data_IF_136643373128
#
_entry.id   IF_136643373128
#
_cell.length_a   1.000
_cell.length_b   1.000
_cell.length_c   1.000
_cell.angle_alpha   90.00
_cell.angle_beta   90.00
_cell.angle_gamma   90.00
#
_symmetry.space_group_name_H-M   'P 1'
#
loop_
_entity.id
_entity.type
_entity.pdbx_description
1 polymer ?
#
# COMPACT_ATOMS: atom_id res chain seq x y z
N UNK A 1 39.21 -41.54 -74.15
CA UNK A 1 40.66 -41.93 -73.59
C UNK A 1 41.41 -40.75 -72.95
N UNK A 2 41.29 -40.88 -72.16
CA UNK A 2 42.54 -39.55 -70.77
C UNK A 2 41.23 -38.42 -70.12
N UNK A 3 41.47 -38.15 -69.26
CA UNK A 3 41.84 -37.84 -67.79
C UNK A 3 41.37 -36.83 -67.31
N UNK A 4 41.40 -37.31 -65.66
CA UNK A 4 41.52 -36.50 -64.83
C UNK A 4 41.81 -34.81 -64.28
N UNK A 5 41.49 -34.50 -63.64
CA UNK A 5 41.59 -33.98 -62.38
C UNK A 5 41.18 -32.61 -61.63
N UNK A 6 40.63 -32.18 -60.43
CA UNK A 6 40.96 -31.12 -59.71
C UNK A 6 40.47 -29.75 -59.80
N UNK A 7 40.33 -29.16 -59.36
CA UNK A 7 39.94 -28.72 -57.37
C UNK A 7 39.47 -27.12 -57.39
N UNK A 8 38.51 -26.63 -56.91
CA UNK A 8 38.49 -25.91 -55.75
C UNK A 8 37.51 -25.92 -54.90
N UNK A 9 37.40 -25.80 -53.45
CA UNK A 9 35.91 -25.75 -52.47
C UNK A 9 36.40 -24.34 -52.19
N UNK A 10 35.63 -22.89 -52.45
CA UNK A 10 35.41 -21.97 -51.51
C UNK A 10 34.31 -22.30 -50.06
N UNK A 11 35.36 -21.73 -48.83
CA UNK A 11 34.47 -22.08 -47.49
C UNK A 11 33.97 -20.34 -47.62
N UNK A 12 32.73 -20.57 -46.98
CA UNK A 12 31.67 -19.46 -47.57
C UNK A 12 32.29 -19.00 -45.57
N UNK A 13 32.25 -17.74 -45.90
CA UNK A 13 32.61 -17.02 -44.12
C UNK A 13 31.36 -16.22 -44.04
N UNK A 14 30.83 -17.17 -42.90
CA UNK A 14 29.50 -16.75 -42.37
C UNK A 14 29.58 -15.36 -41.42
N UNK A 15 30.03 -14.19 -41.66
CA UNK A 15 29.52 -13.06 -40.71
C UNK A 15 28.31 -13.26 -39.62
N UNK A 16 28.76 -13.74 -38.60
CA UNK A 16 27.90 -13.56 -37.31
C UNK A 16 27.84 -12.38 -36.98
N UNK A 17 26.94 -11.60 -37.33
CA UNK A 17 26.66 -9.93 -36.88
C UNK A 17 26.00 -10.14 -35.47
N UNK A 18 26.71 -10.11 -34.45
CA UNK A 18 26.48 -9.57 -33.16
C UNK A 18 25.60 -8.32 -32.72
N UNK A 19 24.18 -8.29 -32.36
CA UNK A 19 23.34 -7.04 -32.84
C UNK A 19 24.06 -6.65 -31.12
N UNK A 20 24.56 -5.82 -30.24
CA UNK A 20 24.49 -5.66 -29.18
C UNK A 20 23.36 -4.48 -28.92
N UNK A 21 22.61 -5.21 -28.77
CA UNK A 21 21.30 -4.51 -27.55
C UNK A 21 21.46 -3.65 -26.64
N UNK A 22 22.20 -2.57 -26.97
CA UNK A 22 22.75 -1.06 -26.21
C UNK A 22 20.98 -1.00 -25.01
N UNK A 23 21.25 -1.42 -24.40
CA UNK A 23 20.58 -1.11 -22.73
C UNK A 23 20.74 0.24 -22.57
N UNK A 24 19.66 1.19 -23.17
CA UNK A 24 19.90 2.76 -22.08
C UNK A 24 19.39 2.63 -21.22
N UNK A 25 20.37 2.39 -19.94
CA UNK A 25 20.44 2.63 -18.60
C UNK A 25 20.19 3.49 -18.33
N UNK A 26 19.41 4.57 -18.90
CA UNK A 26 19.01 5.96 -18.71
C UNK A 26 18.86 6.08 -17.16
N UNK A 27 19.62 6.17 -16.13
CA UNK A 27 19.88 6.53 -14.61
C UNK A 27 19.78 7.81 -14.35
N UNK A 28 18.19 8.40 -14.89
CA UNK A 28 17.90 9.52 -14.67
C UNK A 28 17.52 9.68 -13.39
N UNK A 29 18.20 9.54 -12.14
CA UNK A 29 18.29 9.85 -10.81
C UNK A 29 18.14 11.16 -10.28
N UNK A 30 17.14 11.76 -11.12
CA UNK A 30 16.41 13.55 -10.48
C UNK A 30 16.00 13.33 -9.43
N UNK A 31 15.61 14.48 -8.28
CA UNK A 31 14.92 13.81 -6.97
C UNK A 31 13.63 13.98 -7.73
N UNK A 32 13.21 12.54 -7.09
CA UNK A 32 11.63 11.85 -7.42
C UNK A 32 11.03 13.31 -6.40
N UNK A 33 10.11 13.67 -7.52
CA UNK A 33 9.41 15.00 -7.00
C UNK A 33 8.74 14.93 -5.86
N UNK A 34 9.01 15.20 -4.71
CA UNK A 34 8.57 15.23 -3.43
C UNK A 34 6.79 15.68 -3.38
N UNK A 35 6.28 14.35 -2.96
CA UNK A 35 4.27 14.65 -3.32
C UNK A 35 4.17 15.53 -1.93
N UNK A 36 3.06 16.67 -2.07
CA UNK A 36 3.10 17.26 -0.65
C UNK A 36 1.65 16.86 -0.58
N UNK A 37 1.28 15.86 0.50
CA UNK A 37 0.21 15.28 1.49
C UNK A 37 -0.99 16.78 1.41
N UNK A 38 -0.54 17.65 0.83
CA UNK A 38 -1.87 19.20 1.01
C UNK A 38 -2.26 19.00 -0.39
N UNK A 39 -1.95 18.18 -1.23
CA UNK A 39 -2.63 18.38 -2.49
C UNK A 39 -3.26 16.98 -2.65
N UNK A 40 -4.89 16.86 -2.99
CA UNK A 40 -5.05 15.87 -3.12
C UNK A 40 -4.95 14.55 -4.12
N UNK A 41 -4.84 15.73 -5.50
CA UNK A 41 -4.46 15.02 -6.79
C UNK A 41 -3.21 14.05 -6.37
N UNK A 42 -2.26 14.93 -6.30
CA UNK A 42 -0.77 14.47 -6.26
C UNK A 42 -0.49 13.26 -5.43
N UNK A 43 -1.78 13.16 -3.96
CA UNK A 43 -1.51 11.92 -3.32
C UNK A 43 -1.93 10.95 -4.00
N UNK A 44 -3.33 10.82 -4.49
CA UNK A 44 -4.11 9.99 -5.42
C UNK A 44 -3.14 9.40 -6.15
N UNK A 45 -2.35 10.21 -7.29
CA UNK A 45 -1.67 9.38 -8.02
C UNK A 45 -1.21 8.46 -7.86
N UNK A 46 0.18 9.08 -5.95
CA UNK A 46 0.97 7.97 -6.15
C UNK A 46 0.92 6.62 -4.88
N UNK A 47 -0.56 6.95 -4.02
CA UNK A 47 -0.90 6.14 -3.24
C UNK A 47 -0.84 4.48 -3.99
N UNK A 48 -0.60 3.67 -3.56
CA UNK A 48 -0.40 2.19 -3.75
C UNK A 48 -1.23 1.01 -2.93
N UNK A 49 -2.66 1.30 -3.79
CA UNK A 49 -3.73 0.18 -3.13
C UNK A 49 -3.84 -1.00 -3.61
N UNK A 50 -3.23 -2.38 -3.37
CA UNK A 50 -2.77 -3.40 -4.34
C UNK A 50 -5.03 -3.82 -4.45
N UNK A 51 -4.63 -4.55 -5.72
CA UNK A 51 -5.81 -4.96 -6.07
C UNK A 51 -6.48 -4.27 -6.58
N UNK A 52 -6.57 -2.61 -6.28
CA UNK A 52 -7.49 -1.62 -6.57
C UNK A 52 -7.88 -1.17 -7.81
N UNK A 53 -8.55 -0.89 -8.45
CA UNK A 53 -8.98 -0.09 -10.10
C UNK A 53 -9.52 0.88 -9.67
N UNK A 54 -8.20 2.27 -10.44
CA UNK A 54 -8.99 3.68 -9.87
C UNK A 54 -9.58 4.48 -11.22
N UNK A 55 -10.45 4.77 -10.68
CA UNK A 55 -11.75 5.37 -11.00
C UNK A 55 -11.74 6.92 -11.48
N UNK A 56 -11.78 7.38 -12.18
CA UNK A 56 -11.98 9.27 -12.86
C UNK A 56 -13.62 9.45 -11.77
N UNK A 57 -13.63 10.71 -11.37
CA UNK A 57 -14.74 11.55 -10.67
C UNK A 57 -14.75 11.00 -9.52
N UNK A 58 -15.93 11.41 -8.85
CA UNK A 58 -16.16 11.28 -7.53
C UNK A 58 -16.31 9.78 -7.02
N UNK A 59 -16.19 9.51 -5.79
CA UNK A 59 -16.97 8.13 -5.50
C UNK A 59 -18.15 8.42 -5.29
N UNK A 60 -18.95 7.41 -5.46
CA UNK A 60 -20.01 6.44 -5.32
C UNK A 60 -21.07 7.27 -4.30
N UNK A 61 -22.38 8.08 -4.44
CA UNK A 61 -22.94 8.06 -3.67
C UNK A 61 -23.60 7.42 -2.69
N UNK A 62 -23.74 7.60 -1.15
CA UNK A 62 -24.42 6.52 -0.62
C UNK A 62 -25.96 6.39 -1.23
N UNK A 63 -26.52 4.74 -0.66
CA UNK A 63 -27.95 4.76 -1.52
C UNK A 63 -28.46 5.05 -0.12
N UNK A 64 -28.18 5.16 0.78
CA UNK A 64 -29.47 5.68 1.74
C UNK A 64 -30.60 4.57 2.11
N UNK A 65 -30.40 3.57 1.78
CA UNK A 65 -31.63 2.31 1.64
C UNK A 65 -30.96 0.89 2.55
N UNK A 66 -32.54 0.67 3.68
CA UNK A 66 -31.95 -0.21 4.71
C UNK A 66 -31.42 -1.50 4.31
N UNK A 67 -30.99 -1.82 3.17
CA UNK A 67 -30.64 -2.49 2.29
C UNK A 67 -28.79 -2.52 2.20
N UNK A 68 -28.40 -0.89 1.97
CA UNK A 68 -27.21 -0.67 2.31
C UNK A 68 -26.53 -1.27 3.35
N UNK A 69 -25.14 -1.62 2.94
CA UNK A 69 -24.47 -1.95 4.09
C UNK A 69 -23.84 -0.31 5.32
N UNK A 70 -23.55 -1.19 6.37
CA UNK A 70 -23.21 -0.15 7.27
C UNK A 70 -21.96 -0.63 7.89
N UNK A 71 -21.02 0.51 7.92
CA UNK A 71 -19.74 0.39 7.91
C UNK A 71 -19.45 1.39 9.56
N UNK A 72 -18.74 0.56 10.04
CA UNK A 72 -17.59 0.90 11.48
C UNK A 72 -16.19 0.99 11.39
N UNK A 73 -15.91 1.97 11.47
CA UNK A 73 -14.08 2.16 11.37
C UNK A 73 -13.59 1.54 12.99
N UNK A 74 -12.76 0.54 13.00
CA UNK A 74 -11.97 0.51 14.04
C UNK A 74 -11.51 1.63 14.95
N UNK A 75 -10.70 2.33 13.81
CA UNK A 75 -9.57 3.13 14.26
C UNK A 75 -9.67 4.46 13.68
N UNK A 76 -10.04 5.66 14.11
CA UNK A 76 -10.37 6.72 14.11
C UNK A 76 -8.86 8.09 13.84
N UNK A 77 -7.76 7.20 14.38
CA UNK A 77 -6.37 8.19 14.80
C UNK A 77 -5.34 7.21 13.62
N UNK A 78 -4.95 7.39 12.71
CA UNK A 78 -3.58 6.83 12.27
C UNK A 78 -2.36 7.78 11.29
N UNK A 79 -1.24 7.49 12.09
CA UNK A 79 -0.15 8.15 11.84
C UNK A 79 1.14 6.92 11.20
N UNK A 80 1.78 6.82 9.93
CA UNK A 80 2.55 6.39 9.36
C UNK A 80 3.73 6.71 8.69
N UNK A 81 4.90 6.31 8.70
CA UNK A 81 6.18 6.90 7.81
C UNK A 81 5.63 6.86 6.53
N UNK A 82 6.78 7.46 5.46
CA UNK A 82 6.59 7.64 4.49
C UNK A 82 7.45 6.31 3.76
N UNK A 83 7.41 5.41 2.72
CA UNK A 83 7.82 4.43 2.68
C UNK A 83 6.47 2.58 3.21
N UNK A 84 5.96 3.51 4.58
CA UNK A 84 4.68 1.77 4.82
C UNK A 84 3.72 2.32 4.39
N UNK A 85 3.14 1.34 4.53
CA UNK A 85 2.17 0.61 4.55
C UNK A 85 0.38 0.76 5.58
N UNK A 86 -0.18 1.84 5.35
CA UNK A 86 -1.43 1.49 6.39
C UNK A 86 -2.18 0.53 5.78
N UNK A 87 -3.13 -0.23 7.03
CA UNK A 87 -3.67 -1.24 7.32
C UNK A 87 -5.12 -0.66 8.16
N UNK A 88 -6.40 -0.32 7.33
CA UNK A 88 -7.50 0.41 8.08
C UNK A 88 -8.71 -1.23 7.87
N UNK A 89 -8.39 -1.22 8.95
CA UNK A 89 -9.43 -2.53 9.56
C UNK A 89 -11.60 -1.48 9.38
N UNK A 90 -11.92 -2.36 8.54
CA UNK A 90 -13.24 -2.12 8.31
C UNK A 90 -14.36 -2.56 8.74
N UNK A 91 -15.23 -2.77 9.84
CA UNK A 91 -15.76 -3.47 10.22
C UNK A 91 -17.55 -3.14 9.17
N UNK A 92 -17.94 -4.36 8.75
CA UNK A 92 -19.35 -4.17 7.94
C UNK A 92 -20.23 -5.06 8.08
N UNK A 93 -21.56 -4.49 8.25
CA UNK A 93 -22.84 -5.56 8.50
C UNK A 93 -23.76 -5.21 7.00
N UNK A 94 -23.67 -5.96 6.37
CA UNK A 94 -24.42 -5.78 5.04
C UNK A 94 -25.78 -6.80 5.17
N UNK A 95 -27.22 -6.13 5.03
CA UNK A 95 -28.39 -6.96 5.17
C UNK A 95 -28.94 -7.47 3.34
N UNK A 96 -28.05 -7.15 2.99
CA UNK A 96 -28.47 -7.49 1.14
C UNK A 96 -27.75 -9.01 1.14
N UNK A 97 -26.47 -9.06 1.92
CA UNK A 97 -26.50 -10.63 1.53
C UNK A 97 -25.07 -10.59 1.69
N UNK A 98 -23.79 -9.59 0.84
CA UNK A 98 -22.64 -9.65 0.75
C UNK A 98 -21.88 -8.70 0.37
N UNK A 99 -20.50 -8.08 1.01
CA UNK A 99 -20.01 -6.68 0.31
C UNK A 99 -19.00 -7.27 -0.17
N UNK A 100 -19.18 -6.54 -1.59
CA UNK A 100 -18.52 -7.00 -2.75
C UNK A 100 -16.94 -6.14 -2.91
N UNK A 101 -16.52 -5.26 -2.44
CA UNK A 101 -15.61 -4.32 -2.14
C UNK A 101 -15.62 -2.82 -1.19
N UNK A 102 -14.58 -2.17 -1.68
CA UNK A 102 -14.46 -0.71 -0.34
C UNK A 102 -14.50 0.23 -1.64
N UNK A 103 -15.15 1.49 -2.01
CA UNK A 103 -14.52 2.61 -2.59
C UNK A 103 -13.75 3.20 -1.39
N UNK A 104 -12.75 3.57 -1.62
CA UNK A 104 -11.64 5.17 -1.22
C UNK A 104 -11.20 5.95 -2.02
N UNK A 105 -11.20 7.34 -1.36
CA UNK A 105 -10.93 8.76 -2.10
C UNK A 105 -10.38 9.30 -1.26
N UNK A 106 -9.22 10.03 -1.97
CA UNK A 106 -8.49 11.00 -1.02
C UNK A 106 -9.18 12.18 -1.27
N UNK A 107 -9.65 12.92 0.21
CA UNK A 107 -10.80 14.04 0.24
C UNK A 107 -10.20 15.14 -0.81
N UNK A 108 -10.81 15.60 -1.53
CA UNK A 108 -10.49 16.21 -3.06
C UNK A 108 -10.26 15.84 -4.02
N UNK A 109 -9.61 14.53 -3.77
CA UNK A 109 -9.12 14.16 -5.22
C UNK A 109 -10.48 13.94 -6.34
N UNK A 110 -9.80 13.96 -7.52
CA UNK A 110 -10.81 14.05 -9.09
C UNK A 110 -11.17 12.44 -9.32
N UNK A 111 -10.27 11.54 -8.45
CA UNK A 111 -10.11 10.22 -8.57
C UNK A 111 -10.36 9.23 -7.28
N UNK A 112 -11.32 7.92 -7.27
CA UNK A 112 -11.61 7.37 -6.66
C UNK A 112 -10.73 5.69 -6.67
N UNK A 113 -10.56 4.73 -5.84
CA UNK A 113 -9.90 3.75 -5.89
C UNK A 113 -11.58 2.50 -5.44
N UNK A 114 -11.29 1.39 -6.20
CA UNK A 114 -12.07 0.47 -6.17
C UNK A 114 -11.59 -0.71 -5.98
N UNK A 115 -11.30 -1.32 -4.56
CA UNK A 115 -11.08 -2.34 -4.38
C UNK A 115 -12.36 -3.61 -3.74
N UNK A 116 -11.66 -4.73 -5.08
CA UNK A 116 -13.17 -5.81 -4.80
C UNK A 116 -12.37 -6.59 -3.71
N UNK A 117 -13.68 -7.36 -3.15
CA UNK A 117 -13.37 -8.10 -2.13
C UNK A 117 -14.54 -9.94 -2.69
N UNK A 118 -13.47 -10.72 -2.03
CA UNK A 118 -13.94 -12.30 -2.83
C UNK A 118 -14.26 -12.63 -1.52
N UNK A 119 -15.27 -13.40 -1.22
CA UNK A 119 -15.39 -13.74 -0.01
C UNK A 119 -15.94 -13.74 1.31
N UNK A 120 -16.01 -12.28 0.75
CA UNK A 120 -17.10 -11.64 1.95
C UNK A 120 -18.47 -12.00 1.97
N UNK A 121 -18.73 -12.02 3.54
CA UNK A 121 -20.03 -12.38 4.26
C UNK A 121 -21.41 -11.37 4.27
N UNK A 122 -22.23 -11.73 4.48
CA UNK A 122 -23.02 -10.62 5.22
C UNK A 122 -21.93 -9.51 6.57
N UNK A 123 -21.69 -9.88 6.97
CA UNK A 123 -20.51 -8.83 8.29
C UNK A 123 -19.44 -9.46 8.32
N UNK A 124 -18.56 -8.30 8.61
CA UNK A 124 -16.59 -9.20 9.16
C UNK A 124 -15.87 -8.24 9.07
N UNK A 125 -15.25 -8.58 8.87
CA UNK A 125 -13.93 -7.16 8.59
C UNK A 125 -13.12 -7.20 7.36
N UNK A 126 -13.41 -5.61 6.67
CA UNK A 126 -12.18 -5.81 5.07
C UNK A 126 -10.97 -4.85 5.84
N UNK A 127 -9.84 -5.24 5.02
CA UNK A 127 -8.56 -4.39 5.12
C UNK A 127 -8.51 -3.40 4.02
N UNK A 128 -8.36 -2.29 4.14
CA UNK A 128 -7.92 -1.31 3.16
C UNK A 128 -6.32 -1.10 3.19
N UNK A 129 -5.62 -1.47 2.59
CA UNK A 129 -4.09 -1.34 2.49
C UNK A 129 -3.88 -0.18 1.70
N UNK A 130 -3.29 0.50 2.29
CA UNK A 130 -3.23 1.85 1.40
C UNK A 130 -0.84 2.02 1.54
N UNK A 131 -0.68 1.69 0.84
CA UNK A 131 0.93 2.03 0.71
C UNK A 131 1.58 3.41 -0.09
N UNK A 132 2.13 4.29 1.30
CA UNK A 132 2.70 5.46 0.95
C UNK A 132 3.87 5.37 0.59
N UNK A 133 4.33 6.08 -1.01
CA UNK A 133 6.17 6.31 -1.55
C UNK A 133 6.36 6.72 -0.75
N UNK A 134 8.22 6.26 -0.72
CA UNK A 134 8.62 7.52 0.13
C UNK A 134 8.73 8.44 -0.09
N UNK A 135 8.74 9.30 -1.28
CA UNK A 135 8.68 10.21 -1.97
C UNK A 135 7.72 11.15 -1.71
N UNK A 136 6.73 10.76 -0.34
CA UNK A 136 5.50 11.61 0.05
C UNK A 136 6.31 12.14 1.23
N UNK A 137 6.06 13.90 1.32
CA UNK A 137 5.98 14.67 2.71
C UNK A 137 5.90 14.28 3.65
N UNK A 138 6.06 14.67 4.98
CA UNK A 138 5.34 15.08 6.02
C UNK A 138 4.04 15.47 5.58
N UNK A 139 3.55 15.21 6.81
CA UNK A 139 1.85 16.00 6.51
C UNK A 139 0.73 15.12 6.83
N UNK A 140 -0.10 15.69 6.18
CA UNK A 140 -1.67 14.90 6.59
C UNK A 140 -2.73 15.33 5.24
N UNK A 141 -3.37 13.86 5.25
CA UNK A 141 -4.23 13.75 3.68
C UNK A 141 -5.44 12.80 4.68
N UNK A 142 -6.86 12.95 3.74
CA UNK A 142 -7.98 12.69 4.43
C UNK A 142 -8.30 11.52 3.60
N UNK A 143 -9.17 10.39 3.64
CA UNK A 143 -9.26 9.72 3.05
C UNK A 143 -10.84 8.98 3.33
N UNK A 144 -12.03 8.92 2.35
CA UNK A 144 -13.27 8.87 2.94
C UNK A 144 -13.42 7.71 1.87
N UNK A 145 -13.89 6.45 3.15
CA UNK A 145 -14.18 4.85 2.77
C UNK A 145 -15.60 5.04 2.74
N UNK A 146 -16.22 4.11 1.87
CA UNK A 146 -17.15 3.41 1.75
C UNK A 146 -16.87 1.83 1.16
N UNK A 147 -18.49 1.04 1.97
CA UNK A 147 -18.34 -0.35 0.81
C UNK A 147 -19.32 -0.77 0.38
N UNK A 148 -19.44 -1.58 -0.69
CA UNK A 148 -20.46 -1.79 -1.66
C UNK A 148 -20.71 -3.12 -1.73
N UNK A 149 -21.94 -3.43 -2.03
CA UNK A 149 -22.83 -4.98 -1.91
C UNK A 149 -22.71 -5.38 -2.98
N UNK A 150 -22.98 -6.70 -3.78
CA UNK A 150 -23.18 -7.25 -4.93
C UNK A 150 -24.63 -6.42 -5.85
N UNK A 151 -25.40 -6.29 -5.15
CA UNK A 151 -26.51 -5.23 -5.92
C UNK A 151 -26.54 -3.54 -6.51
N UNK A 152 -25.32 -3.36 -5.83
CA UNK A 152 -24.42 -2.30 -6.05
C UNK A 152 -25.40 -0.89 -4.76
N UNK A 153 -25.15 -1.26 -3.78
CA UNK A 153 -25.93 -0.66 -3.04
C UNK A 153 -24.33 0.11 -2.00
N UNK A 154 -24.64 0.97 -1.77
CA UNK A 154 -23.27 2.01 -1.01
C UNK A 154 -23.51 2.10 0.40
N UNK A 155 -23.02 1.93 1.33
CA UNK A 155 -23.01 2.38 2.52
C UNK A 155 -22.45 3.87 2.75
N UNK A 156 -23.21 4.49 3.93
CA UNK A 156 -22.70 5.58 4.12
C UNK A 156 -20.96 5.74 4.51
N UNK A 157 -20.38 6.73 4.25
CA UNK A 157 -18.95 7.39 3.97
C UNK A 157 -18.52 7.28 5.13
N UNK A 158 -17.65 7.27 5.72
CA UNK A 158 -16.38 7.47 6.94
C UNK A 158 -15.05 8.38 6.62
N UNK A 159 -14.76 8.96 6.94
CA UNK A 159 -13.48 9.88 6.76
C UNK A 159 -12.64 9.28 7.87
N UNK A 160 -10.88 9.06 7.34
CA UNK A 160 -10.11 9.06 8.45
C UNK A 160 -8.98 9.88 7.75
N UNK A 161 -7.94 10.48 8.68
CA UNK A 161 -6.82 11.29 8.47
C UNK A 161 -5.56 10.23 8.72
N UNK A 162 -4.87 10.68 7.65
CA UNK A 162 -3.04 9.85 7.77
C UNK A 162 -2.50 11.13 7.69
N UNK A 163 -1.95 10.82 9.24
CA UNK A 163 -0.59 11.62 9.29
C UNK A 163 0.33 11.06 8.69
N UNK A 164 1.19 11.85 7.50
CA UNK A 164 2.54 11.07 7.11
C UNK A 164 3.91 11.46 7.80
N UNK A 165 4.54 11.07 8.38
CA UNK A 165 6.09 11.21 9.08
C UNK A 165 6.91 10.96 8.48
N UNK A 166 8.23 11.49 8.77
CA UNK A 166 9.47 11.25 8.24
C UNK A 166 9.97 9.98 8.79
N UNK A 167 11.06 9.20 7.66
CA UNK A 167 11.82 8.24 8.26
C UNK A 167 12.29 8.40 9.34
N UNK A 168 13.12 7.22 9.89
CA UNK A 168 13.68 7.88 11.05
C UNK A 168 15.26 6.81 11.05
N UNK A 169 16.22 8.03 11.20
CA UNK A 169 17.94 7.24 10.90
C UNK A 169 17.84 6.10 12.27
N UNK A 170 18.71 5.42 12.10
CA UNK A 170 19.18 4.81 12.99
C UNK A 170 19.89 5.59 14.25
N UNK A 171 19.82 5.05 15.90
CA UNK A 171 20.23 5.92 16.73
C UNK A 171 19.55 6.72 17.41
N UNK A 172 17.96 7.12 17.14
CA UNK A 172 17.17 8.15 17.91
C UNK A 172 16.05 7.19 18.40
N UNK A 173 16.14 7.83 19.50
CA UNK A 173 15.17 7.40 20.65
C UNK A 173 14.02 8.45 20.42
N UNK A 174 12.95 7.52 20.32
CA UNK A 174 11.35 8.25 20.64
C UNK A 174 10.79 7.51 21.26
N UNK A 175 9.55 8.10 21.32
CA UNK A 175 8.55 7.94 22.19
C UNK A 175 7.26 8.35 21.02
N UNK A 176 6.70 6.79 20.77
CA UNK A 176 5.15 7.40 19.96
C UNK A 176 5.02 5.91 20.58
N UNK A 177 3.34 6.40 19.79
CA UNK A 177 2.15 5.91 20.72
C UNK A 177 0.92 6.99 21.53
N UNK A 178 -0.41 6.44 21.18
CA UNK A 178 -1.30 6.98 21.22
C UNK A 178 -2.36 6.21 20.94
N UNK A 179 -3.52 7.23 21.31
CA UNK A 179 -4.63 6.43 20.98
C UNK A 179 -4.97 5.71 19.52
N UNK A 180 -5.46 4.81 18.55
CA UNK A 180 -4.96 4.57 17.51
C UNK A 180 -3.94 3.92 16.70
N UNK A 181 -3.79 3.86 15.84
CA UNK A 181 -2.67 3.10 15.10
C UNK A 181 -1.32 3.77 14.39
N UNK A 182 -0.52 3.79 15.02
CA UNK A 182 1.33 4.18 14.67
C UNK A 182 2.01 3.46 14.51
N UNK A 183 2.71 3.47 12.96
CA UNK A 183 3.56 2.98 12.46
C UNK A 183 4.93 3.86 12.29
N UNK A 184 6.40 3.23 12.41
CA UNK A 184 7.18 4.28 12.24
C UNK A 184 8.41 3.29 11.60
N UNK A 185 8.91 4.01 10.50
CA UNK A 185 9.74 3.38 10.33
C UNK A 185 11.41 3.80 10.53
N UNK A 186 12.27 2.75 10.98
CA UNK A 186 13.62 2.95 11.00
C UNK A 186 14.65 2.85 10.07
N UNK A 187 15.29 3.17 9.36
CA UNK A 187 16.47 3.24 8.64
C UNK A 187 17.35 2.55 9.50
N UNK A 188 17.66 1.23 9.45
CA UNK A 188 18.70 0.63 10.79
C UNK A 188 20.30 0.79 9.82
N UNK A 189 20.34 1.28 8.67
CA UNK A 189 21.72 1.18 7.28
C UNK A 189 22.40 0.02 8.00
N UNK A 190 23.70 -0.20 7.07
CA UNK A 190 24.68 -1.48 6.70
C UNK A 190 25.14 -2.29 7.85
N UNK A 191 25.12 -1.84 9.30
CA UNK A 191 25.79 -2.51 10.47
C UNK A 191 24.84 -3.02 11.06
N UNK A 192 25.23 -4.12 11.56
CA UNK A 192 23.99 -4.94 12.63
C UNK A 192 24.21 -3.86 14.03
N UNK A 193 23.47 -4.21 14.97
CA UNK A 193 22.65 -3.64 16.24
C UNK A 193 21.52 -4.13 16.92
N UNK A 194 21.36 -3.26 17.96
CA UNK A 194 20.19 -3.81 18.77
C UNK A 194 18.86 -2.17 18.73
N UNK A 195 18.03 -3.30 18.32
CA UNK A 195 16.45 -1.98 18.56
C UNK A 195 16.22 -2.15 19.84
N UNK A 196 16.04 -1.23 20.74
CA UNK A 196 15.01 -1.46 21.80
C UNK A 196 13.72 -0.52 21.75
N UNK A 197 12.56 -1.36 22.36
CA UNK A 197 11.78 -0.89 22.22
C UNK A 197 11.18 -1.18 23.78
N UNK A 198 10.45 -0.32 24.05
CA UNK A 198 9.87 -0.11 25.87
C UNK A 198 8.39 0.22 25.69
N UNK A 199 7.75 -0.50 26.12
CA UNK A 199 6.35 0.03 26.28
C UNK A 199 5.69 -0.45 27.15
N UNK A 200 4.63 0.03 27.84
CA UNK A 200 3.98 -0.49 28.86
C UNK A 200 2.26 -1.00 28.36
N UNK A 201 2.48 -2.30 28.70
CA UNK A 201 1.23 -2.51 27.57
C UNK A 201 0.53 -3.56 28.55
N UNK A 202 1.26 -4.02 29.80
CA UNK A 202 0.37 -4.41 31.69
C UNK A 202 -1.14 -3.49 32.14
N UNK A 203 -0.39 -2.17 32.09
CA UNK A 203 -1.94 -1.77 32.57
C UNK A 203 -2.63 -0.95 31.63
N UNK A 204 -2.63 -0.82 29.94
CA UNK A 204 -2.67 -0.27 28.84
C UNK A 204 -2.38 -1.44 28.29
N UNK A 205 -3.49 -2.31 27.79
CA UNK A 205 -3.17 -3.26 26.59
C UNK A 205 -3.33 -2.96 25.06
N UNK A 206 -2.09 -3.27 24.66
CA UNK A 206 -1.84 -2.28 23.31
C UNK A 206 -1.58 -3.89 22.68
N UNK A 207 -1.17 -3.67 21.13
CA UNK A 207 -0.73 -4.69 20.25
C UNK A 207 0.16 -4.06 19.72
N UNK A 208 1.60 -4.47 19.57
CA UNK A 208 3.11 -4.38 18.69
C UNK A 208 3.37 -5.42 18.04
N UNK A 209 3.53 -4.47 16.72
CA UNK A 209 4.00 -5.43 15.83
C UNK A 209 5.41 -5.26 15.26
N UNK A 210 6.36 -5.71 14.91
CA UNK A 210 7.67 -5.29 14.62
C UNK A 210 8.08 -6.08 13.22
N UNK A 211 8.17 -5.66 12.17
CA UNK A 211 9.10 -5.79 10.69
C UNK A 211 10.01 -5.48 10.84
N UNK A 212 10.66 -6.51 10.13
CA UNK A 212 11.98 -6.07 9.56
C UNK A 212 12.18 -6.80 8.39
N UNK A 213 12.64 -5.98 7.12
CA UNK A 213 12.29 -6.64 5.65
C UNK A 213 11.49 -6.80 5.47
N UNK A 214 10.58 -6.26 5.69
CA UNK A 214 8.94 -7.16 5.45
C UNK A 214 8.41 -7.85 5.90
N UNK A 215 9.23 -9.08 7.02
CA UNK A 215 9.02 -10.01 7.60
C UNK A 215 8.65 -9.70 9.31
N UNK A 216 7.46 -10.12 9.58
CA UNK A 216 7.09 -10.49 11.18
C UNK A 216 8.31 -10.89 12.01
N UNK A 217 9.21 -10.13 13.30
CA UNK A 217 10.08 -10.47 13.88
C UNK A 217 9.61 -10.79 15.71
N UNK A 218 8.62 -10.15 15.70
CA UNK A 218 8.76 -10.16 17.29
C UNK A 218 7.24 -8.93 17.80
N UNK A 219 6.61 -9.40 18.09
CA UNK A 219 5.30 -8.89 18.64
C UNK A 219 4.64 -9.16 19.86
N UNK A 220 3.30 -8.73 20.89
CA UNK A 220 2.63 -8.75 21.80
C UNK A 220 1.56 -10.22 21.13
N UNK A 221 1.31 -10.36 20.11
CA UNK A 221 0.35 -11.06 19.70
C UNK A 221 1.22 -12.53 19.53
N UNK A 222 0.16 -13.70 19.19
CA UNK A 222 0.92 -14.66 19.01
C UNK A 222 1.22 -14.65 17.15
N UNK A 223 0.40 -13.74 16.16
CA UNK A 223 0.72 -13.46 15.25
C UNK A 223 0.78 -12.02 14.85
N UNK A 224 1.44 -11.66 13.42
CA UNK A 224 0.67 -10.50 13.38
C UNK A 224 -0.59 -9.72 13.23
N UNK A 225 -0.67 -8.60 12.88
CA UNK A 225 -2.31 -8.51 13.09
C UNK A 225 -2.84 -8.66 12.07
N UNK A 226 -4.06 -8.08 11.98
CA UNK A 226 -4.64 -7.57 10.49
C UNK A 226 -3.70 -6.71 10.07
N UNK A 227 -2.96 -5.93 10.72
CA UNK A 227 -1.97 -5.33 10.28
C UNK A 227 -0.63 -5.93 10.17
N UNK A 228 -0.38 -6.20 8.79
CA UNK A 228 1.16 -6.88 8.63
C UNK A 228 1.35 -7.77 7.77
N UNK A 229 1.00 -8.25 6.30
CA UNK A 229 2.15 -8.89 5.56
C UNK A 229 2.77 -7.47 4.71
N UNK A 230 3.60 -7.08 4.93
CA UNK A 230 4.49 -6.62 3.79
C UNK A 230 4.80 -7.23 2.37
#
# INVERSE_FOLDING_TARGET
>A
MKKLLTSFAVPLFGIASLFMVSCDKSSGGGPSKNVDPGNPNEIAEVLVIPGSTTQQGNMPAPSGTPESPAIQMVDTTVAYSAGGQVKLPINYNDNSGSVSGIYAQVVGSDQYFQIPASGAGSAGTLVLPIGIPANVAKGKFCVTISVFDAQGNVSNRYTTCVTVTETFKCGVQRVSGGEGITSTIHNMGSKGGIVKIEYETYTVPDRIDVFYDGQWVAGTGSSPGPAGSG
#
